data_IF_926427087212
#
_entry.id   IF_926427087212
#
_cell.length_a   1.000
_cell.length_b   1.000
_cell.length_c   1.000
_cell.angle_alpha   90.00
_cell.angle_beta   90.00
_cell.angle_gamma   90.00
#
_symmetry.space_group_name_H-M   'P 1'
#
loop_
_entity.id
_entity.type
_entity.pdbx_description
1 polymer ?
#
# COMPACT_ATOMS: atom_id res chain seq x y z
N UNK A 1 -9.98 2.32 -0.13
CA UNK A 1 -10.61 1.87 -1.43
C UNK A 1 -10.43 2.52 -2.37
N UNK A 2 -9.84 2.30 -3.79
CA UNK A 2 -9.42 2.84 -4.81
C UNK A 2 -10.26 2.22 -6.12
N UNK A 3 -11.06 2.91 -7.17
CA UNK A 3 -11.09 2.58 -8.36
C UNK A 3 -9.99 1.67 -8.99
N UNK A 4 -9.02 2.48 -9.30
CA UNK A 4 -7.73 1.69 -9.87
C UNK A 4 -6.43 1.49 -9.01
N UNK A 5 -5.79 0.95 -9.83
CA UNK A 5 -4.31 0.08 -9.08
C UNK A 5 -2.67 1.42 -9.86
N UNK A 6 -3.16 2.09 -9.92
CA UNK A 6 -2.62 3.27 -10.86
C UNK A 6 -1.42 3.64 -9.48
N UNK A 7 -0.47 4.53 -9.97
CA UNK A 7 0.71 5.43 -9.40
C UNK A 7 -0.18 6.74 -8.27
N UNK A 8 -1.18 7.26 -8.35
CA UNK A 8 -2.42 8.31 -7.96
C UNK A 8 -2.15 6.95 -6.92
N UNK A 9 -3.40 5.99 -6.90
CA UNK A 9 -3.40 5.07 -5.59
C UNK A 9 -2.67 4.51 -5.03
N UNK A 10 -2.03 4.54 -5.47
CA UNK A 10 -0.19 4.10 -4.57
C UNK A 10 0.37 5.44 -3.62
N UNK A 11 0.20 6.18 -4.44
CA UNK A 11 0.60 7.56 -3.55
C UNK A 11 -0.15 7.80 -2.63
N UNK A 12 -1.60 7.64 -2.90
CA UNK A 12 -2.85 7.92 -1.45
C UNK A 12 -2.94 6.97 -0.83
N UNK A 13 -2.53 5.78 -0.99
CA UNK A 13 -2.21 4.21 0.24
C UNK A 13 -1.45 4.71 1.10
N UNK A 14 0.26 5.52 0.78
CA UNK A 14 1.01 5.47 1.33
C UNK A 14 0.80 6.43 2.65
N UNK A 15 0.17 7.60 1.56
CA UNK A 15 -0.42 8.59 2.70
C UNK A 15 -1.08 8.65 3.86
N UNK A 16 -2.18 7.70 3.48
CA UNK A 16 -3.19 7.29 4.52
C UNK A 16 -3.04 6.83 5.07
N UNK A 17 -1.85 5.74 5.06
CA UNK A 17 -1.52 4.62 5.72
C UNK A 17 -0.61 4.86 6.75
N UNK A 18 0.52 5.87 6.62
CA UNK A 18 1.13 6.73 7.50
C UNK A 18 0.37 7.73 8.39
N UNK A 19 -0.52 8.35 7.62
CA UNK A 19 -1.70 8.87 8.69
C UNK A 19 -2.20 8.46 9.74
N UNK A 20 -3.27 7.30 9.35
CA UNK A 20 -3.36 6.49 10.33
C UNK A 20 -2.81 5.61 11.39
N UNK A 21 -1.56 5.28 11.24
CA UNK A 21 -0.43 4.80 11.92
C UNK A 21 0.38 5.74 12.68
N UNK A 22 0.07 6.99 12.77
CA UNK A 22 0.87 8.13 13.21
C UNK A 22 2.23 7.74 13.16
N UNK A 23 2.79 7.33 12.13
CA UNK A 23 4.22 7.41 11.52
C UNK A 23 4.68 6.31 10.33
N UNK A 24 5.85 5.99 10.64
CA UNK A 24 6.54 5.31 9.07
C UNK A 24 7.41 4.33 9.75
N UNK A 25 7.34 2.99 9.16
CA UNK A 25 7.92 1.95 9.10
C UNK A 25 9.44 2.17 8.52
N UNK A 26 10.70 1.31 9.25
CA UNK A 26 11.62 1.80 8.81
C UNK A 26 11.97 0.96 7.42
N UNK A 27 11.26 0.02 7.13
CA UNK A 27 11.34 -0.85 5.88
C UNK A 27 10.05 -1.40 5.56
N UNK A 28 9.10 -0.88 4.28
CA UNK A 28 8.28 -1.88 3.84
C UNK A 28 8.55 -2.52 2.82
N UNK A 29 7.70 -3.93 2.89
CA UNK A 29 7.87 -4.79 1.71
C UNK A 29 6.74 -4.84 0.72
N UNK A 30 7.24 -4.91 -0.50
CA UNK A 30 6.13 -4.75 -1.22
C UNK A 30 6.11 -6.31 -2.42
N UNK A 31 5.06 -6.56 -2.89
CA UNK A 31 4.87 -7.27 -3.84
C UNK A 31 5.52 -6.32 -5.47
N UNK A 32 5.97 -7.66 -6.08
CA UNK A 32 6.27 -7.16 -7.93
C UNK A 32 5.29 -6.65 -8.44
N UNK A 33 4.68 -5.26 -7.98
CA UNK A 33 3.40 -4.39 -8.37
C UNK A 33 4.32 -3.90 -9.27
N UNK A 34 3.91 -3.65 -10.77
CA UNK A 34 4.29 -2.62 -11.60
C UNK A 34 4.62 -1.47 -11.68
N UNK A 35 3.41 -1.16 -11.14
CA UNK A 35 3.07 0.48 -10.18
C UNK A 35 4.64 0.95 -8.95
N UNK A 36 4.89 -0.14 -8.79
CA UNK A 36 6.25 0.01 -7.71
C UNK A 36 7.52 -0.48 -7.95
N UNK A 37 7.57 -1.45 -9.24
CA UNK A 37 8.88 -1.68 -9.27
C UNK A 37 9.15 -2.49 -11.23
N UNK A 38 10.11 -1.93 -11.43
CA UNK A 38 10.05 -2.29 -12.69
C UNK A 38 11.67 -3.33 -12.95
N UNK A 39 11.36 -4.68 -13.51
CA UNK A 39 11.78 -5.87 -13.49
C UNK A 39 12.08 -6.08 -14.41
N UNK A 40 14.16 -5.90 -14.78
CA UNK A 40 14.92 -5.89 -15.85
C UNK A 40 15.40 -7.65 -16.22
N UNK A 41 15.08 -8.28 -16.80
CA UNK A 41 15.56 -9.81 -17.28
C UNK A 41 16.66 -10.01 -16.99
N UNK A 42 17.66 -10.41 -16.18
CA UNK A 42 19.13 -10.47 -16.06
C UNK A 42 19.38 -11.14 -17.97
N UNK A 43 20.85 -10.97 -18.16
CA UNK A 43 21.22 -11.60 -19.60
C UNK A 43 21.44 -13.02 -19.44
N UNK A 44 21.15 -14.17 -20.56
CA UNK A 44 21.72 -15.60 -19.88
C UNK A 44 22.49 -15.55 -18.74
N UNK A 45 21.71 -16.58 -17.89
CA UNK A 45 22.50 -17.19 -16.38
C UNK A 45 22.41 -16.00 -15.45
N UNK A 46 21.76 -15.17 -15.80
CA UNK A 46 22.01 -13.62 -14.60
C UNK A 46 20.18 -13.58 -13.77
N UNK A 47 20.08 -13.61 -12.62
CA UNK A 47 18.92 -13.25 -12.04
C UNK A 47 18.61 -12.02 -12.81
N UNK A 48 17.36 -11.58 -12.47
CA UNK A 48 16.68 -10.41 -12.84
C UNK A 48 16.88 -9.67 -11.73
N UNK A 49 17.70 -8.16 -11.85
CA UNK A 49 17.37 -6.69 -11.29
C UNK A 49 15.89 -6.44 -11.23
N UNK A 50 15.81 -5.72 -9.68
CA UNK A 50 14.13 -4.99 -9.90
C UNK A 50 15.01 -3.63 -9.23
N UNK A 51 14.19 -2.68 -10.06
CA UNK A 51 14.41 -1.34 -9.84
C UNK A 51 13.01 -0.44 -9.46
N UNK A 52 13.06 0.24 -8.56
CA UNK A 52 12.11 0.90 -8.29
C UNK A 52 11.58 1.73 -9.06
N UNK A 53 9.90 2.17 -9.25
CA UNK A 53 9.65 3.02 -10.05
C UNK A 53 10.22 4.42 -9.36
N UNK A 54 10.15 5.43 -10.59
CA UNK A 54 10.88 6.93 -9.74
C UNK A 54 9.35 7.66 -9.02
N UNK A 55 8.49 7.25 -8.77
CA UNK A 55 7.40 7.07 -7.47
C UNK A 55 7.52 6.21 -6.33
N UNK A 56 7.62 5.49 -6.47
CA UNK A 56 8.30 4.16 -4.75
C UNK A 56 9.63 5.23 -5.03
N UNK A 57 10.48 5.35 -5.64
CA UNK A 57 11.81 6.50 -4.57
C UNK A 57 11.29 7.35 -3.98
N UNK A 58 10.41 8.18 -4.51
CA UNK A 58 10.32 9.95 -4.32
C UNK A 58 9.44 9.58 -3.48
N UNK A 59 8.26 8.62 -3.05
CA UNK A 59 7.77 8.04 -1.78
C UNK A 59 8.88 7.68 -0.49
N UNK A 60 9.70 6.85 -0.98
CA UNK A 60 10.67 6.21 -0.18
C UNK A 60 11.52 7.21 0.31
N UNK A 61 12.28 8.09 -0.02
CA UNK A 61 13.32 9.51 0.23
C UNK A 61 12.20 10.43 0.84
N UNK A 62 11.20 10.87 0.78
CA UNK A 62 9.72 11.75 1.09
C UNK A 62 9.84 11.10 2.79
N UNK A 63 9.75 10.15 2.67
CA UNK A 63 9.02 9.40 3.85
C UNK A 63 9.67 8.77 4.94
N UNK A 64 10.98 8.53 4.74
CA UNK A 64 12.27 7.86 5.06
C UNK A 64 12.14 6.68 5.22
N UNK A 65 11.43 5.68 4.94
CA UNK A 65 11.52 4.55 4.50
C UNK A 65 12.56 3.49 3.52
N UNK A 66 12.53 1.99 3.99
CA UNK A 66 13.71 1.56 3.27
C UNK A 66 12.57 0.52 1.87
N UNK A 67 12.77 0.45 1.02
CA UNK A 67 11.98 -0.96 -0.07
C UNK A 67 12.73 -2.19 0.00
N UNK A 68 11.58 -3.01 0.39
CA UNK A 68 12.10 -4.82 -0.03
C UNK A 68 11.06 -4.82 -0.79
N UNK A 69 11.52 -5.54 -2.00
CA UNK A 69 10.43 -6.44 -2.89
C UNK A 69 10.88 -7.84 -2.95
N UNK A 70 9.49 -8.60 -2.69
CA UNK A 70 9.21 -10.12 -2.71
C UNK A 70 10.03 -10.72 -3.82
N UNK A 71 10.69 -11.79 -3.06
CA UNK A 71 11.62 -12.65 -4.01
C UNK A 71 10.22 -13.15 -4.80
N UNK A 72 10.94 -13.47 -5.88
CA UNK A 72 9.92 -14.46 -6.92
C UNK A 72 9.78 -16.02 -6.12
N UNK A 73 8.90 -16.23 -6.82
CA UNK A 73 8.35 -17.39 -6.25
C UNK A 73 8.39 -18.19 -4.54
N UNK A 74 8.47 -16.45 -3.76
CA UNK A 74 8.71 -16.79 -2.14
C UNK A 74 7.35 -16.91 -1.29
N UNK A 75 5.96 -17.72 -1.57
CA UNK A 75 5.05 -18.13 -1.14
C UNK A 75 4.77 -18.07 -0.16
N UNK A 76 5.58 -18.33 1.26
CA UNK A 76 5.37 -17.90 2.31
C UNK A 76 6.40 -16.72 2.95
N UNK A 77 6.72 -15.75 2.15
CA UNK A 77 6.70 -14.53 2.73
C UNK A 77 4.94 -13.43 1.85
N UNK A 78 4.34 -14.40 1.57
CA UNK A 78 3.35 -13.63 0.98
C UNK A 78 1.81 -13.96 2.12
N UNK A 79 2.17 -15.41 2.33
CA UNK A 79 1.16 -16.01 2.99
C UNK A 79 0.40 -15.88 3.93
N UNK A 80 0.79 -15.14 4.99
CA UNK A 80 -0.03 -13.93 5.61
C UNK A 80 -0.64 -12.98 5.52
N UNK A 81 0.00 -12.01 4.77
CA UNK A 81 -0.29 -11.00 4.24
C UNK A 81 -2.03 -11.45 3.11
N UNK A 82 -1.72 -12.57 1.88
CA UNK A 82 -2.52 -12.66 1.16
C UNK A 82 -4.22 -13.55 2.25
N UNK A 83 -3.35 -14.06 3.99
CA UNK A 83 -4.69 -14.82 4.25
C UNK A 83 -5.36 -12.69 5.16
N UNK A 84 -4.29 -12.38 5.09
CA UNK A 84 -5.15 -10.83 5.80
C UNK A 84 -5.73 -10.63 4.64
N UNK A 85 -5.72 -10.28 3.51
CA UNK A 85 -6.67 -9.94 2.59
C UNK A 85 -7.97 -10.61 2.42
N UNK A 86 -7.88 -12.34 2.60
CA UNK A 86 -8.85 -12.94 2.28
C UNK A 86 -9.47 -13.03 3.54
N UNK A 87 -9.28 -12.48 4.52
CA UNK A 87 -10.09 -12.59 5.89
C UNK A 87 -10.80 -11.52 5.57
N UNK A 88 -10.06 -10.22 5.20
CA UNK A 88 -11.17 -8.50 5.45
C UNK A 88 -11.68 -9.11 4.01
N UNK A 89 -11.82 -9.23 2.85
CA UNK A 89 -12.67 -9.93 1.68
C UNK A 89 -14.12 -10.22 2.23
N UNK A 90 -13.51 -11.18 2.75
CA UNK A 90 -15.11 -12.12 3.43
C UNK A 90 -15.58 -11.51 4.68
N UNK A 91 -15.09 -10.70 5.71
CA UNK A 91 -15.58 -9.96 6.43
C UNK A 91 -16.15 -8.69 6.45
N UNK A 92 -15.99 -8.47 5.01
CA UNK A 92 -16.29 -6.99 4.80
C UNK A 92 -17.42 -7.24 3.46
N UNK A 93 -17.08 -8.10 2.52
CA UNK A 93 -18.02 -7.96 1.46
C UNK A 93 -18.37 -9.69 1.20
N UNK A 94 -18.80 -10.27 1.84
CA UNK A 94 -19.27 -11.39 1.68
C UNK A 94 -21.23 -11.15 1.73
N UNK A 95 -21.26 -10.43 2.99
CA UNK A 95 -23.09 -9.67 3.08
C UNK A 95 -23.15 -8.65 2.37
N UNK A 96 -22.08 -8.30 2.11
CA UNK A 96 -22.48 -6.76 0.89
C UNK A 96 -21.55 -6.74 -0.16
N UNK A 97 -22.36 -7.47 -1.54
CA UNK A 97 -21.52 -6.87 -2.49
C UNK A 97 -21.31 -6.03 -3.24
N UNK A 98 -22.48 -4.95 -3.02
CA UNK A 98 -22.90 -3.54 -3.83
C UNK A 98 -22.88 -2.75 -3.31
N UNK A 99 -22.34 -1.40 -3.79
CA UNK A 99 -22.60 -0.15 -2.69
C UNK A 99 -22.77 1.11 -3.95
N UNK A 100 -24.01 1.78 -3.51
CA UNK A 100 -23.62 3.24 -4.42
C UNK A 100 -22.56 4.20 -4.60
N UNK A 101 -22.04 4.55 -3.85
CA UNK A 101 -20.58 5.29 -3.93
C UNK A 101 -19.56 4.04 -3.09
N UNK A 102 -18.25 4.95 -4.05
CA UNK A 102 -17.32 4.35 -3.20
C UNK A 102 -17.09 5.22 -1.64
N UNK A 103 -17.67 5.92 -1.01
CA UNK A 103 -17.29 6.20 -0.28
C UNK A 103 -18.36 5.34 1.28
N UNK A 104 -19.65 4.91 0.35
CA UNK A 104 -20.28 3.48 1.23
C UNK A 104 -19.49 2.62 1.37
N UNK A 105 -19.00 2.13 0.29
CA UNK A 105 -18.06 0.97 -0.06
C UNK A 105 -17.13 1.30 1.37
N UNK A 106 -16.33 2.32 1.54
CA UNK A 106 -14.66 2.48 2.52
C UNK A 106 -15.70 2.78 4.04
N UNK A 107 -16.55 2.87 4.32
CA UNK A 107 -17.26 2.62 5.53
C UNK A 107 -17.81 1.42 5.83
N UNK A 108 -18.08 1.06 5.32
CA UNK A 108 -18.65 -0.13 5.70
C UNK A 108 -17.22 -1.09 5.70
N UNK A 109 -15.98 -1.04 4.76
CA UNK A 109 -14.37 -1.87 5.43
C UNK A 109 -14.24 -1.60 6.90
N UNK A 110 -14.12 0.34 6.58
CA UNK A 110 -13.46 0.44 8.05
C UNK A 110 -14.34 -0.15 9.00
N UNK A 111 -15.68 -0.71 9.30
CA UNK A 111 -16.16 -0.96 10.19
C UNK A 111 -16.18 -2.82 10.40
N UNK A 112 -15.72 -3.05 9.13
CA UNK A 112 -15.63 -4.55 9.06
C UNK A 112 -14.28 -4.77 9.51
N UNK A 113 -12.92 -3.86 9.28
CA UNK A 113 -11.99 -3.77 9.89
C UNK A 113 -11.79 -3.52 11.15
N UNK A 114 -12.67 -2.57 11.84
CA UNK A 114 -12.91 -2.77 13.61
C UNK A 114 -13.22 -3.88 14.29
N UNK A 115 -14.19 -4.85 13.43
CA UNK A 115 -14.79 -6.08 13.83
C UNK A 115 -13.66 -7.07 13.69
N UNK A 116 -12.60 -6.51 12.74
CA UNK A 116 -11.78 -8.08 12.49
C UNK A 116 -10.65 -7.43 13.16
N UNK A 117 -10.34 -6.56 13.73
CA UNK A 117 -9.09 -5.91 14.59
C UNK A 117 -9.89 -6.01 16.13
N UNK A 118 -11.19 -6.16 16.35
CA UNK A 118 -12.03 -6.28 17.77
C UNK A 118 -11.79 -7.39 18.20
N UNK A 119 -11.93 -8.41 17.14
CA UNK A 119 -12.22 -10.01 18.03
C UNK A 119 -11.19 -10.52 17.93
N UNK A 120 -10.56 -10.90 19.36
CA UNK A 120 -9.99 -11.68 19.95
C UNK A 120 -9.69 -13.02 19.57
N UNK A 121 -9.07 -13.03 18.44
CA UNK A 121 -9.55 -14.29 17.81
C UNK A 121 -7.97 -14.89 17.08
N UNK A 122 -6.48 -15.08 17.50
CA UNK A 122 -5.67 -15.43 16.61
C UNK A 122 -5.37 -16.76 17.93
N UNK A 123 -5.75 -17.97 17.80
CA UNK A 123 -5.58 -19.29 18.52
C UNK A 123 -4.61 -18.98 18.99
N UNK A 124 -4.11 -18.89 20.75
CA UNK A 124 -2.50 -19.27 21.20
C UNK A 124 -2.10 -17.91 21.41
N UNK A 125 -2.31 -16.86 20.99
CA UNK A 125 -1.82 -15.47 21.70
C UNK A 125 -3.22 -15.13 22.44
N UNK A 126 -2.63 -14.55 23.51
CA UNK A 126 -3.26 -13.61 24.59
C UNK A 126 -3.87 -11.94 24.35
N UNK A 127 -4.45 -11.60 24.58
CA UNK A 127 -4.97 -10.50 23.95
C UNK A 127 -4.30 -9.26 24.78
N UNK A 128 -2.99 -9.79 25.52
CA UNK A 128 -2.93 -8.88 26.60
C UNK A 128 -0.94 -9.04 25.28
N UNK A 129 -0.46 -10.20 25.08
CA UNK A 129 0.30 -10.26 23.93
C UNK A 129 0.29 -9.45 22.95
N UNK A 130 -0.96 -9.57 22.20
CA UNK A 130 -1.46 -8.27 20.93
C UNK A 130 -1.15 -7.29 21.29
N UNK A 131 -2.09 -6.85 22.39
CA UNK A 131 -1.24 -5.38 22.73
C UNK A 131 -0.08 -5.00 22.79
N UNK A 132 0.84 -5.73 23.25
CA UNK A 132 1.75 -5.58 23.56
C UNK A 132 2.52 -5.48 22.66
N UNK A 133 2.88 -6.84 21.83
CA UNK A 133 2.96 -6.64 19.89
C UNK A 133 3.22 -5.23 19.31
N UNK A 134 1.77 -4.79 19.39
CA UNK A 134 1.13 -3.66 19.19
C UNK A 134 1.41 -2.29 19.14
N UNK A 135 2.03 -2.41 20.58
CA UNK A 135 2.73 -0.97 21.05
C UNK A 135 4.21 -1.26 20.74
N UNK A 136 4.42 -2.22 20.49
CA UNK A 136 6.15 -2.18 20.48
C UNK A 136 6.46 -1.59 19.14
N UNK A 137 5.36 -2.50 17.70
CA UNK A 137 5.53 -1.91 16.60
C UNK A 137 4.96 -0.91 16.15
N UNK A 138 4.48 0.04 17.11
CA UNK A 138 3.96 1.59 16.71
C UNK A 138 4.78 2.24 17.33
N UNK A 139 5.89 1.93 18.39
CA UNK A 139 6.53 2.68 19.10
C UNK A 139 8.02 2.36 18.23
N UNK A 140 8.13 1.57 16.87
CA UNK A 140 9.33 0.94 15.93
C UNK A 140 8.98 2.29 14.91
N UNK A 141 8.09 2.86 14.85
CA UNK A 141 7.43 4.02 13.60
C UNK A 141 8.56 5.12 13.70
N UNK A 142 8.71 6.21 13.22
CA UNK A 142 9.82 7.38 13.15
C UNK A 142 8.25 8.23 12.84
N UNK A 143 8.66 9.40 12.82
CA UNK A 143 7.71 10.22 12.82
C UNK A 143 7.13 10.44 11.77
N UNK A 144 6.22 10.89 11.02
CA UNK A 144 5.93 10.99 9.38
C UNK A 144 6.23 12.60 8.87
N UNK A 145 6.68 12.31 8.08
CA UNK A 145 6.49 14.05 7.99
C UNK A 145 5.40 14.69 7.13
N UNK A 146 4.52 16.08 6.65
CA UNK A 146 3.81 16.27 6.64
C UNK A 146 3.05 15.51 5.35
N UNK A 147 1.97 15.89 5.21
CA UNK A 147 1.21 14.33 4.06
C UNK A 147 1.97 15.15 2.48
N UNK A 148 2.21 13.97 1.64
CA UNK A 148 3.22 14.46 0.42
C UNK A 148 1.67 14.45 -0.60
N UNK A 149 1.72 15.95 -1.83
CA UNK A 149 1.22 15.91 -2.67
C UNK A 149 0.85 14.90 -3.27
N UNK A 150 -0.61 14.60 -3.91
CA UNK A 150 -0.17 13.14 -4.35
C UNK A 150 -0.85 13.68 -5.70
N UNK A 151 -0.24 13.52 -7.19
CA UNK A 151 -0.32 14.44 -8.00
C UNK A 151 0.41 13.59 -9.05
N UNK A 152 0.25 13.10 -10.50
CA UNK A 152 0.71 12.89 -11.51
C UNK A 152 0.97 14.16 -12.54
N UNK A 153 2.29 14.43 -12.99
CA UNK A 153 2.59 15.35 -13.59
C UNK A 153 3.01 15.01 -15.28
N UNK A 154 2.09 15.45 -16.35
CA UNK A 154 2.54 15.32 -17.63
C UNK A 154 3.30 16.53 -18.31
N UNK A 155 4.60 15.94 -19.08
CA UNK A 155 4.91 17.00 -19.81
C UNK A 155 4.30 17.21 -21.11
N UNK A 156 3.75 18.34 -21.57
CA UNK A 156 2.71 18.64 -22.85
C UNK A 156 3.73 19.41 -23.01
N UNK A 157 3.92 19.97 -24.57
CA UNK A 157 4.30 19.96 -25.21
C UNK A 157 3.44 20.92 -26.09
N UNK A 158 3.32 22.48 -25.91
CA UNK A 158 2.70 23.56 -26.39
C UNK A 158 2.79 23.38 -27.96
N UNK A 159 1.03 23.63 -28.43
CA UNK A 159 1.69 23.82 -29.91
C UNK A 159 1.48 24.85 -30.43
N UNK A 160 1.36 24.87 -31.90
CA UNK A 160 2.17 26.19 -32.13
C UNK A 160 1.10 27.61 -31.74
N UNK A 161 0.23 27.36 -31.32
CA UNK A 161 -0.25 28.65 -30.57
C UNK A 161 -0.28 28.78 -29.29
N UNK A 162 0.13 28.10 -28.90
CA UNK A 162 0.97 27.93 -27.34
C UNK A 162 -0.53 27.12 -26.20
N UNK A 163 -0.68 26.69 -26.81
CA UNK A 163 -1.75 25.95 -26.47
C UNK A 163 -1.57 24.41 -26.19
N UNK A 164 -2.09 24.26 -24.74
CA UNK A 164 -2.15 22.19 -24.31
C UNK A 164 -3.09 21.63 -24.60
N UNK A 165 -3.18 20.73 -24.85
CA UNK A 165 -4.50 19.77 -24.93
C UNK A 165 -4.12 19.28 -23.88
N UNK A 166 -5.24 19.23 -22.71
CA UNK A 166 -4.91 18.04 -21.45
C UNK A 166 -6.51 17.26 -22.04
N UNK A 167 -5.77 15.58 -21.88
CA UNK A 167 -7.11 14.80 -21.94
C UNK A 167 -7.70 14.57 -20.62
N UNK A 168 -9.59 15.17 -20.09
CA UNK A 168 -9.95 15.31 -19.26
C UNK A 168 -10.61 13.65 -19.27
#
# INVERSE_FOLDING_TARGET
>A
LFLHQDTLALMEAHRNFFAETGGVPSVMVYDNMKVAVTIKPGGRGRPSCKFPTATMQRLSLYYGFKMRFCNARSGWEKGSVERSVEVVRREAFTSRTSFETLDQAQEWLCMALERVNGVSGVPGVSDSDKRLRTLRDLQSLHPAPQPMSCFEAEDHRPGKYCTVMVDG
#
